data_IF_874675329249
#
_entry.id   IF_874675329249
#
_cell.length_a   1.000
_cell.length_b   1.000
_cell.length_c   1.000
_cell.angle_alpha   90.00
_cell.angle_beta   90.00
_cell.angle_gamma   90.00
#
_symmetry.space_group_name_H-M   'P 1'
#
loop_
_entity.id
_entity.type
_entity.pdbx_description
1 polymer ?
#
# COMPACT_ATOMS: atom_id res chain seq x y z
N UNK A 1 -19.91 3.68 2.78
CA UNK A 1 -20.61 2.02 1.75
C UNK A 1 -21.54 2.29 0.75
N UNK A 2 -21.24 1.88 -0.43
CA UNK A 2 -21.52 1.75 -1.39
C UNK A 2 -21.33 0.75 -2.57
N UNK A 3 -22.89 0.01 -3.02
CA UNK A 3 -22.92 -0.81 -3.84
C UNK A 3 -23.13 -0.44 -5.07
N UNK A 4 -23.65 -0.79 -6.48
CA UNK A 4 -23.59 -0.20 -7.59
C UNK A 4 -24.16 -1.20 -8.75
N UNK A 5 -24.95 -0.21 -9.09
CA UNK A 5 -25.82 -0.99 -10.42
C UNK A 5 -25.20 0.19 -11.91
N UNK A 6 -26.17 0.02 -13.04
CA UNK A 6 -25.44 0.58 -14.05
C UNK A 6 -25.85 0.90 -15.61
N UNK A 7 -25.83 2.25 -16.28
CA UNK A 7 -26.37 2.92 -17.46
C UNK A 7 -25.92 4.09 -17.49
N UNK A 8 -25.64 4.97 -18.65
CA UNK A 8 -25.02 4.48 -20.26
C UNK A 8 -24.01 5.13 -20.60
N UNK A 9 -23.77 4.86 -21.87
CA UNK A 9 -22.36 5.63 -22.07
C UNK A 9 -22.83 6.72 -23.79
N UNK A 10 -23.89 7.17 -23.79
CA UNK A 10 -24.10 7.42 -25.21
C UNK A 10 -23.82 9.22 -25.00
N UNK A 11 -23.21 10.42 -25.38
CA UNK A 11 -23.27 11.29 -26.08
C UNK A 11 -21.97 12.26 -25.69
N UNK A 12 -21.82 12.38 -26.81
CA UNK A 12 -20.69 13.14 -27.11
C UNK A 12 -20.96 15.10 -27.70
N UNK A 13 -19.97 16.07 -27.31
CA UNK A 13 -20.11 17.43 -27.35
C UNK A 13 -19.13 18.31 -28.36
N UNK A 14 -18.54 18.78 -28.76
CA UNK A 14 -17.53 19.32 -29.52
C UNK A 14 -17.55 21.12 -28.93
N UNK A 15 -15.89 20.78 -28.16
CA UNK A 15 -15.79 22.49 -27.64
C UNK A 15 -14.68 23.23 -28.51
N UNK A 16 -15.37 24.49 -28.45
CA UNK A 16 -14.20 25.08 -29.51
C UNK A 16 -13.13 25.70 -28.60
N UNK A 17 -11.84 25.27 -29.03
CA UNK A 17 -10.65 26.39 -28.00
C UNK A 17 -9.64 25.77 -29.09
N UNK A 18 -8.27 27.11 -29.42
CA UNK A 18 -7.90 26.99 -30.39
C UNK A 18 -6.37 25.97 -30.48
N UNK A 19 -5.57 25.61 -31.18
CA UNK A 19 -4.96 24.31 -30.58
C UNK A 19 -3.42 25.09 -30.35
N UNK A 20 -2.93 24.73 -29.20
CA UNK A 20 -1.79 25.03 -28.66
C UNK A 20 -0.28 24.98 -29.59
N UNK A 21 0.50 26.49 -29.68
CA UNK A 21 1.98 26.69 -30.25
C UNK A 21 2.55 25.18 -30.43
N UNK A 22 3.01 24.41 -31.06
CA UNK A 22 3.93 23.03 -30.80
C UNK A 22 5.33 23.20 -30.16
N UNK A 23 4.84 23.37 -28.98
CA UNK A 23 6.20 22.35 -27.77
C UNK A 23 6.57 21.35 -28.17
N UNK A 24 7.92 20.89 -28.73
CA UNK A 24 7.96 19.41 -29.00
C UNK A 24 7.88 18.58 -28.05
N UNK A 25 7.69 17.28 -28.92
CA UNK A 25 7.44 16.37 -27.80
C UNK A 25 8.46 15.86 -26.86
N UNK A 26 8.20 15.70 -25.25
CA UNK A 26 9.31 15.52 -24.57
C UNK A 26 9.64 14.16 -24.63
N UNK A 27 10.56 13.51 -24.89
CA UNK A 27 11.30 12.09 -24.60
C UNK A 27 10.74 11.48 -23.85
N UNK A 28 10.64 10.15 -23.33
CA UNK A 28 9.97 9.15 -22.47
C UNK A 28 11.00 9.43 -20.96
N UNK A 29 11.96 9.93 -20.94
CA UNK A 29 12.65 9.92 -20.16
C UNK A 29 12.87 11.17 -19.27
N UNK A 30 11.76 12.00 -19.52
CA UNK A 30 11.68 12.99 -19.17
C UNK A 30 10.37 13.71 -18.24
N UNK A 31 9.49 12.36 -18.29
CA UNK A 31 8.50 12.63 -17.02
C UNK A 31 8.83 12.84 -15.69
N UNK A 32 9.22 14.01 -14.96
CA UNK A 32 9.67 14.59 -13.68
C UNK A 32 8.86 14.03 -12.43
N UNK A 33 9.27 12.32 -12.09
CA UNK A 33 8.23 12.22 -10.71
C UNK A 33 7.38 13.11 -9.87
N UNK A 34 6.29 13.85 -10.66
CA UNK A 34 6.48 15.01 -9.51
C UNK A 34 5.68 14.48 -8.10
N UNK A 35 6.60 14.86 -7.01
CA UNK A 35 6.68 14.36 -5.67
C UNK A 35 4.72 14.21 -4.96
N UNK A 36 4.25 13.14 -5.55
CA UNK A 36 3.02 13.13 -5.33
C UNK A 36 2.85 13.40 -3.79
N UNK A 37 1.68 14.35 -3.43
CA UNK A 37 1.66 14.10 -2.21
C UNK A 37 -0.37 13.86 -2.08
N UNK A 38 -0.05 12.14 -1.91
CA UNK A 38 -1.29 11.42 -2.63
C UNK A 38 -2.38 11.54 -0.99
N UNK A 39 -1.85 12.70 -0.14
CA UNK A 39 -1.97 12.55 1.20
C UNK A 39 -2.40 11.16 1.49
N UNK A 40 -1.93 10.28 1.62
CA UNK A 40 -1.86 8.80 1.71
C UNK A 40 -1.25 8.60 3.27
N UNK A 41 -2.30 8.47 4.33
CA UNK A 41 -1.66 7.89 5.25
C UNK A 41 -2.23 6.19 5.83
N UNK A 42 -1.10 5.26 6.09
CA UNK A 42 -1.01 3.83 6.75
C UNK A 42 -0.83 3.86 7.82
N UNK A 43 -0.91 3.07 8.47
CA UNK A 43 -0.51 2.60 9.95
C UNK A 43 -0.81 1.37 10.56
N UNK A 44 -0.05 0.45 10.94
CA UNK A 44 0.16 -0.48 12.04
C UNK A 44 0.58 -0.69 13.36
N UNK A 45 -0.35 -1.12 13.87
CA UNK A 45 0.32 -1.01 15.25
C UNK A 45 0.00 -3.14 16.17
N UNK A 46 1.04 -2.81 16.99
CA UNK A 46 1.18 -4.14 17.38
C UNK A 46 0.75 -4.17 18.97
N UNK A 47 0.24 -5.12 19.42
CA UNK A 47 -0.76 -4.55 20.63
C UNK A 47 -1.04 -5.88 21.78
N UNK A 48 -1.12 -6.14 22.60
CA UNK A 48 -1.63 -7.36 23.27
C UNK A 48 -3.07 -8.23 22.76
N UNK A 49 -2.60 -9.35 21.80
CA UNK A 49 -3.31 -10.45 21.09
C UNK A 49 -3.19 -10.25 19.68
N UNK A 50 -2.95 -9.05 19.19
CA UNK A 50 -2.71 -9.07 17.34
C UNK A 50 -2.02 -8.21 17.26
N UNK A 51 -2.89 -7.82 16.12
CA UNK A 51 -2.49 -6.16 14.95
C UNK A 51 -3.88 -5.15 14.99
N UNK A 52 -3.62 -4.25 15.26
CA UNK A 52 -4.34 -2.91 14.14
C UNK A 52 -3.69 -2.37 13.10
N UNK A 53 -4.87 -2.20 12.34
CA UNK A 53 -4.33 -1.69 11.02
C UNK A 53 -5.20 -0.78 10.37
N UNK A 54 -4.88 0.14 9.91
CA UNK A 54 -5.34 1.75 9.28
C UNK A 54 -5.06 2.18 8.54
N UNK A 55 -5.71 2.50 7.46
CA UNK A 55 -5.42 3.66 6.38
C UNK A 55 -6.97 4.72 5.85
N UNK A 56 -6.21 6.05 5.67
CA UNK A 56 -7.24 6.91 4.42
C UNK A 56 -7.61 6.30 3.55
N UNK A 57 -8.88 6.69 3.16
CA UNK A 57 -9.80 6.40 1.85
C UNK A 57 -8.98 7.04 0.06
N UNK A 58 -8.33 8.10 0.05
CA UNK A 58 -7.83 9.31 -0.29
C UNK A 58 -7.24 8.73 -1.72
N UNK A 59 -7.17 8.65 -2.94
CA UNK A 59 -6.30 8.66 -3.60
C UNK A 59 -6.34 10.03 -4.76
N UNK A 60 -5.50 10.60 -5.18
CA UNK A 60 -5.38 11.52 -5.72
C UNK A 60 -4.29 11.21 -6.54
N UNK A 61 -4.03 12.27 -8.11
CA UNK A 61 -3.27 12.47 -9.63
C UNK A 61 -2.96 14.20 -9.76
N UNK A 62 -1.61 14.46 -8.36
CA UNK A 62 -1.27 15.49 -8.35
C UNK A 62 -2.53 16.42 -7.25
N UNK A 63 -2.76 17.31 -7.70
CA UNK A 63 -3.70 17.82 -6.94
C UNK A 63 -5.41 17.51 -7.25
N UNK A 64 -5.43 16.61 -7.76
CA UNK A 64 -7.26 16.35 -8.47
C UNK A 64 -7.24 14.63 -7.40
N UNK A 65 -8.29 14.74 -6.77
CA UNK A 65 -9.00 13.70 -6.26
C UNK A 65 -9.57 12.83 -6.85
N UNK A 66 -8.74 11.84 -7.77
CA UNK A 66 -9.46 10.58 -8.44
C UNK A 66 -10.20 9.81 -7.46
N UNK A 67 -10.49 9.55 -6.53
CA UNK A 67 -11.26 8.28 -5.57
C UNK A 67 -10.84 8.97 -4.02
N UNK A 68 -12.45 8.92 -3.13
CA UNK A 68 -12.39 9.26 -1.99
C UNK A 68 -12.38 7.95 -1.21
N UNK A 69 -13.00 6.66 -1.59
CA UNK A 69 -13.28 5.33 -1.09
C UNK A 69 -12.30 4.43 -1.81
N UNK A 70 -11.39 4.70 -1.91
CA UNK A 70 -10.17 3.56 -2.34
C UNK A 70 -9.70 2.56 -0.54
N UNK A 71 -9.80 1.39 -1.25
CA UNK A 71 -9.26 0.64 -0.24
C UNK A 71 -7.45 0.18 -0.07
N UNK A 72 -6.96 0.49 0.83
CA UNK A 72 -5.69 0.74 0.55
C UNK A 72 -5.23 -0.49 1.37
N UNK A 73 -5.82 -1.29 2.25
CA UNK A 73 -5.43 -2.34 2.89
C UNK A 73 -5.86 -3.74 2.04
N UNK A 74 -5.45 -4.53 2.17
CA UNK A 74 -5.46 -5.87 1.45
C UNK A 74 -5.30 -7.17 1.68
N UNK A 75 -6.07 -8.32 2.12
CA UNK A 75 -5.98 -9.68 2.82
C UNK A 75 -4.83 -10.43 1.28
N UNK A 76 -3.99 -10.37 2.38
CA UNK A 76 -2.27 -11.59 1.50
C UNK A 76 -3.25 -13.11 1.96
N UNK A 77 -2.99 -13.06 3.08
CA UNK A 77 -3.88 -14.10 3.70
C UNK A 77 -4.84 -14.42 4.38
N UNK A 78 -5.45 -15.67 5.43
CA UNK A 78 -6.49 -14.90 6.06
C UNK A 78 -6.55 -14.89 7.83
N UNK A 79 -5.14 -14.71 8.40
CA UNK A 79 -4.49 -13.69 9.07
C UNK A 79 -3.17 -12.55 8.70
N UNK A 80 -3.49 -12.70 7.23
CA UNK A 80 -2.37 -11.53 7.33
C UNK A 80 -2.84 -10.36 5.82
N UNK A 81 -2.49 -8.92 6.04
CA UNK A 81 -3.05 -8.18 5.66
C UNK A 81 -1.90 -7.26 4.91
N UNK A 82 -1.75 -6.61 4.04
CA UNK A 82 -0.76 -4.96 3.92
C UNK A 82 -1.54 -4.29 3.91
N UNK A 83 -0.88 -2.95 4.31
CA UNK A 83 -1.15 -1.57 3.87
C UNK A 83 -0.56 -0.99 2.70
N UNK A 84 -0.96 -0.85 1.69
CA UNK A 84 -0.48 0.22 0.40
C UNK A 84 -0.22 1.62 0.42
N UNK A 85 1.45 2.02 0.57
CA UNK A 85 1.15 3.57 0.03
C UNK A 85 2.55 3.46 -1.22
N UNK A 86 2.39 4.72 -1.92
CA UNK A 86 2.85 4.94 -2.44
C UNK A 86 2.09 4.87 -4.45
N UNK A 87 2.26 4.68 -5.79
CA UNK A 87 2.13 4.33 -6.83
C UNK A 87 0.48 2.97 -6.65
N UNK A 88 -0.35 3.22 -6.73
CA UNK A 88 -1.90 2.52 -6.78
C UNK A 88 -1.79 1.26 -7.43
N UNK A 89 -0.87 1.24 -8.31
CA UNK A 89 -0.92 0.13 -9.78
C UNK A 89 0.09 -0.99 -9.10
N UNK A 90 1.46 0.02 -9.16
CA UNK A 90 2.69 -0.82 -8.47
C UNK A 90 2.36 -1.85 -7.28
N UNK A 91 2.06 -1.06 -6.19
CA UNK A 91 1.27 -2.00 -5.15
C UNK A 91 0.15 -3.02 -5.16
N UNK A 92 -0.91 -2.45 -6.04
CA UNK A 92 -1.23 -3.46 -6.21
C UNK A 92 -0.96 -4.85 -6.85
N UNK A 93 -0.08 -4.72 -8.32
CA UNK A 93 0.41 -6.05 -8.45
C UNK A 93 1.51 -6.19 -7.53
N UNK A 94 2.10 -5.78 -6.57
CA UNK A 94 2.98 -6.76 -5.62
C UNK A 94 2.15 -7.31 -4.77
N UNK A 95 1.22 -6.60 -4.16
CA UNK A 95 0.39 -7.47 -3.29
C UNK A 95 -0.43 -8.68 -3.84
N UNK A 96 -1.05 -8.09 -5.09
CA UNK A 96 -1.02 -9.58 -5.64
C UNK A 96 -0.59 -11.03 -6.04
N UNK A 97 1.13 -10.32 -6.38
CA UNK A 97 1.86 -11.34 -6.96
C UNK A 97 1.99 -11.82 -5.87
N UNK A 98 1.99 -11.23 -4.50
CA UNK A 98 2.89 -12.05 -3.28
C UNK A 98 1.83 -12.78 -2.39
N UNK A 99 0.25 -12.32 -2.90
CA UNK A 99 -0.83 -13.44 -2.36
C UNK A 99 -0.78 -14.57 -3.06
N UNK A 100 -0.62 -14.49 -4.47
CA UNK A 100 -0.77 -15.92 -5.30
C UNK A 100 0.53 -16.94 -4.92
N UNK A 101 1.65 -16.19 -4.43
CA UNK A 101 3.02 -16.66 -4.10
C UNK A 101 3.34 -17.38 -2.32
N UNK A 102 1.83 -16.49 -2.07
CA UNK A 102 2.16 -17.22 -0.35
C UNK A 102 0.78 -18.26 -0.63
N UNK A 103 -0.09 -18.04 -1.07
CA UNK A 103 -1.01 -19.09 -1.44
C UNK A 103 -0.34 -20.53 -1.81
N UNK A 104 0.26 -20.39 -2.87
CA UNK A 104 0.88 -21.58 -3.68
C UNK A 104 2.17 -22.32 -2.34
N UNK A 105 3.17 -21.16 -1.74
CA UNK A 105 3.53 -21.72 -0.78
C UNK A 105 2.90 -22.51 0.43
N UNK A 106 1.63 -21.89 1.11
CA UNK A 106 0.87 -22.67 2.02
C UNK A 106 0.67 -24.04 1.46
N UNK A 107 0.16 -24.14 -0.03
CA UNK A 107 -0.10 -25.53 -0.16
C UNK A 107 0.84 -26.37 -0.20
N UNK A 108 1.96 -25.84 -1.27
CA UNK A 108 2.71 -27.07 -0.85
C UNK A 108 3.77 -27.45 0.52
N UNK A 109 3.91 -26.46 1.12
CA UNK A 109 4.08 -27.04 2.53
C UNK A 109 3.10 -28.08 3.73
N UNK A 110 1.96 -27.80 3.02
CA UNK A 110 0.47 -27.83 3.95
C UNK A 110 0.16 -27.59 5.10
N UNK A 111 0.68 -26.04 5.13
CA UNK A 111 0.32 -25.17 5.90
C UNK A 111 -0.91 -24.10 6.06
N UNK A 112 -1.76 -24.67 6.86
CA UNK A 112 -2.86 -24.28 6.89
C UNK A 112 -2.60 -22.26 6.85
N UNK A 113 -1.84 -21.71 7.82
CA UNK A 113 -1.52 -20.61 8.72
C UNK A 113 0.04 -20.21 8.75
N UNK A 114 0.53 -19.42 6.74
CA UNK A 114 1.54 -19.68 7.06
C UNK A 114 1.97 -18.35 7.76
N UNK A 115 3.80 -18.57 8.26
CA UNK A 115 4.53 -17.41 9.12
C UNK A 115 3.81 -15.67 8.38
N UNK A 116 3.46 -14.57 9.48
CA UNK A 116 3.56 -13.27 9.22
C UNK A 116 5.08 -12.55 7.99
N UNK A 117 6.05 -13.29 8.55
CA UNK A 117 7.45 -13.20 8.66
C UNK A 117 7.52 -13.69 6.82
N UNK A 118 7.55 -14.66 6.59
CA UNK A 118 7.40 -15.46 5.28
C UNK A 118 6.64 -14.39 4.56
N UNK A 119 5.49 -14.06 4.38
CA UNK A 119 4.75 -13.00 3.91
C UNK A 119 5.86 -11.66 3.64
N UNK A 120 5.63 -10.95 4.91
CA UNK A 120 6.78 -10.23 4.97
C UNK A 120 8.26 -9.96 3.76
N UNK A 121 8.54 -11.61 3.86
CA UNK A 121 9.81 -11.77 2.92
C UNK A 121 9.55 -11.81 1.69
N UNK A 122 8.44 -12.04 1.51
CA UNK A 122 8.18 -11.97 -0.17
C UNK A 122 8.13 -10.34 -0.33
N UNK A 123 7.33 -9.63 0.15
CA UNK A 123 6.70 -8.41 -0.08
C UNK A 123 8.62 -7.81 -0.31
N UNK A 124 9.38 -7.84 0.41
CA UNK A 124 10.79 -7.46 0.68
C UNK A 124 11.78 -8.17 -0.70
N UNK A 125 11.21 -9.47 -0.99
CA UNK A 125 11.60 -9.50 -2.45
C UNK A 125 11.17 -9.18 -3.85
N UNK A 126 10.22 -8.48 -3.91
CA UNK A 126 9.24 -7.85 -4.73
C UNK A 126 9.57 -6.20 -4.80
N UNK A 127 9.75 -5.92 -3.68
CA UNK A 127 9.72 -4.55 -3.68
C UNK A 127 11.27 -4.15 -3.57
N UNK A 128 12.33 -5.19 -3.41
CA UNK A 128 14.16 -5.39 -3.66
C UNK A 128 14.21 -5.39 -5.45
N UNK A 129 13.80 -6.12 -5.45
CA UNK A 129 13.88 -6.45 -7.25
C UNK A 129 13.24 -5.50 -7.86
N UNK A 130 12.38 -4.84 -7.83
CA UNK A 130 11.45 -3.64 -8.88
C UNK A 130 11.77 -2.19 -8.16
N UNK A 131 12.55 -2.17 -7.02
CA UNK A 131 12.62 -0.70 -6.33
C UNK A 131 13.08 0.47 -7.66
N UNK A 132 13.91 0.34 -8.57
CA UNK A 132 14.45 1.56 -9.22
C UNK A 132 12.97 1.65 -10.52
N UNK A 133 12.10 0.93 -10.76
CA UNK A 133 11.01 0.76 -11.41
C UNK A 133 9.27 1.22 -10.46
N UNK A 134 9.24 0.64 -9.54
CA UNK A 134 8.13 0.71 -8.48
C UNK A 134 8.31 1.80 -7.83
N UNK A 135 7.35 2.22 -6.88
CA UNK A 135 7.02 3.63 -6.07
C UNK A 135 5.87 2.85 -5.23
N UNK A 136 6.88 1.99 -3.95
CA UNK A 136 6.04 0.97 -2.97
C UNK A 136 6.93 1.37 -1.98
N UNK A 137 5.69 1.61 -0.98
CA UNK A 137 5.78 1.36 0.80
C UNK A 137 4.50 0.77 1.28
N UNK A 138 5.36 -0.64 1.73
CA UNK A 138 4.19 -1.50 2.04
C UNK A 138 4.32 -1.82 3.65
N UNK A 139 3.30 -1.68 4.70
CA UNK A 139 3.56 -2.21 5.62
C UNK A 139 3.11 -3.83 5.81
N UNK A 140 3.28 -4.71 6.16
CA UNK A 140 2.75 -6.19 6.35
C UNK A 140 2.41 -6.18 7.70
N UNK A 141 1.38 -7.07 7.80
CA UNK A 141 1.01 -7.11 9.74
C UNK A 141 -0.05 -8.28 9.77
N UNK A 142 -0.14 -8.51 11.03
CA UNK A 142 -0.83 -10.34 10.82
C UNK A 142 -0.46 -10.58 12.12
N UNK A 143 -1.31 -12.11 12.09
CA UNK A 143 -1.22 -13.03 13.61
C UNK A 143 -0.97 -13.93 12.69
N UNK A 144 0.21 -14.74 13.50
CA UNK A 144 0.04 -16.52 13.32
C UNK A 144 0.60 -17.08 15.00
N UNK A 145 0.60 -18.61 14.85
CA UNK A 145 0.42 -19.01 16.21
C UNK A 145 2.14 -19.10 16.89
N UNK A 146 2.82 -18.92 16.39
CA UNK A 146 4.56 -19.32 16.85
C UNK A 146 4.84 -17.62 17.62
N UNK A 147 4.92 -16.13 16.67
CA UNK A 147 5.46 -14.99 17.09
C UNK A 147 4.26 -13.97 17.69
N UNK A 148 2.83 -14.47 17.47
CA UNK A 148 1.89 -14.01 17.97
C UNK A 148 1.54 -12.40 16.70
N UNK A 149 1.10 -11.63 17.35
CA UNK A 149 0.69 -10.40 16.53
C UNK A 149 2.42 -9.72 15.88
N UNK A 150 2.63 -8.91 14.84
CA UNK A 150 3.49 -8.83 14.15
C UNK A 150 3.49 -7.60 13.05
N UNK A 151 3.98 -6.49 13.21
CA UNK A 151 4.09 -5.63 12.15
C UNK A 151 5.26 -5.43 11.10
N UNK A 152 5.62 -5.58 9.96
CA UNK A 152 7.09 -5.46 9.26
C UNK A 152 6.75 -4.06 8.14
N UNK A 153 7.73 -3.42 8.32
CA UNK A 153 7.94 -2.14 7.43
C UNK A 153 8.87 -2.59 6.00
N UNK A 154 8.00 -2.10 4.84
CA UNK A 154 9.12 -2.51 3.88
C UNK A 154 8.65 -1.30 2.94
N UNK A 155 9.94 -0.27 3.05
CA UNK A 155 10.14 0.97 2.48
C UNK A 155 10.38 0.56 1.08
N UNK A 156 10.86 1.77 0.77
CA UNK A 156 10.95 2.22 -1.05
C UNK A 156 12.39 1.69 -1.29
N UNK A 157 13.08 1.11 -0.66
CA UNK A 157 14.45 0.75 -0.75
C UNK A 157 14.32 -0.74 -0.35
N UNK A 158 13.28 -1.28 0.01
CA UNK A 158 12.83 -2.62 -0.43
C UNK A 158 13.44 -3.15 0.86
N UNK A 159 14.16 -3.09 1.86
CA UNK A 159 14.53 -3.52 3.01
C UNK A 159 13.40 -4.24 3.96
N UNK A 160 13.78 -5.05 4.94
CA UNK A 160 12.35 -5.83 5.53
C UNK A 160 12.71 -5.08 7.42
N UNK A 161 11.85 -4.21 7.86
CA UNK A 161 11.97 -4.17 9.44
C UNK A 161 11.12 -4.54 10.28
N UNK A 162 11.05 -5.32 11.39
CA UNK A 162 10.38 -5.85 12.64
C UNK A 162 10.41 -4.46 13.18
N UNK A 163 8.75 -3.60 13.59
CA UNK A 163 8.45 -2.25 14.27
C UNK A 163 7.09 -3.27 15.11
N UNK A 164 6.96 -2.39 16.59
CA UNK A 164 5.78 -2.37 17.36
C UNK A 164 4.81 -1.25 16.30
N UNK A 165 4.96 -0.48 16.22
CA UNK A 165 4.48 0.74 15.11
C UNK A 165 5.11 0.97 13.70
N UNK A 166 4.16 0.91 12.63
CA UNK A 166 4.98 1.43 11.78
C UNK A 166 4.25 2.20 10.78
N UNK A 167 4.20 3.28 10.36
CA UNK A 167 3.66 4.37 9.79
C UNK A 167 4.28 4.99 8.47
N UNK A 168 3.48 4.82 7.58
CA UNK A 168 3.83 5.44 5.99
C UNK A 168 2.60 6.17 5.39
N UNK A 169 3.14 6.14 4.13
CA UNK A 169 2.58 7.37 3.60
C UNK A 169 3.24 8.63 2.91
N UNK A 170 2.51 9.90 2.33
CA UNK A 170 2.91 10.91 2.46
C UNK A 170 2.70 12.08 4.03
N UNK A 171 1.47 11.21 4.56
CA UNK A 171 0.92 11.43 5.44
C UNK A 171 1.31 11.08 6.93
N UNK A 172 1.98 10.21 7.28
CA UNK A 172 3.00 9.78 8.23
C UNK A 172 3.40 11.03 8.81
N UNK A 173 4.10 11.92 7.91
CA UNK A 173 5.02 12.98 8.19
C UNK A 173 4.42 13.97 8.84
N UNK A 174 3.49 13.70 9.44
CA UNK A 174 2.41 15.14 10.73
C UNK A 174 2.29 14.29 11.57
N UNK A 175 2.08 13.03 11.91
CA UNK A 175 1.83 12.23 13.09
C UNK A 175 3.43 11.46 13.60
N UNK A 176 4.32 11.25 13.24
CA UNK A 176 5.32 10.29 13.68
C UNK A 176 5.33 10.93 15.66
N UNK A 177 5.87 12.39 15.50
CA UNK A 177 5.42 13.07 17.16
C UNK A 177 4.64 13.09 18.31
N UNK A 178 3.54 12.39 17.00
CA UNK A 178 1.97 12.16 18.25
C UNK A 178 1.98 10.64 18.45
N UNK A 179 2.43 9.94 17.57
CA UNK A 179 2.47 8.32 17.78
C UNK A 179 3.62 8.09 18.70
N UNK A 180 4.70 8.70 18.49
CA UNK A 180 5.93 8.73 19.62
C UNK A 180 5.97 8.82 21.16
N UNK A 181 4.97 10.23 21.34
CA UNK A 181 4.56 10.42 22.52
C UNK A 181 3.17 9.93 22.74
N UNK A 182 2.50 8.74 21.98
CA UNK A 182 1.71 7.96 22.77
C UNK A 182 1.65 6.99 22.62
N UNK A 183 2.07 6.04 22.12
CA UNK A 183 2.42 4.80 21.60
C UNK A 183 3.21 3.96 22.87
N UNK A 184 2.76 3.30 23.69
CA UNK A 184 2.91 2.25 24.79
C UNK A 184 3.16 1.26 24.55
N UNK A 185 3.99 0.03 24.98
CA UNK A 185 4.29 -1.25 24.88
C UNK A 185 2.93 -1.99 25.61
N UNK A 186 2.25 -3.31 25.08
CA UNK A 186 0.92 -3.50 26.09
C UNK A 186 -0.40 -2.82 25.95
N UNK A 187 -0.75 -2.39 25.01
CA UNK A 187 -1.43 -1.70 24.83
C UNK A 187 -2.94 -2.35 24.53
N UNK A 188 -3.79 -2.16 24.68
CA UNK A 188 -5.39 -2.70 24.64
C UNK A 188 -6.66 -2.22 24.13
#
# INVERSE_FOLDING_TARGET
>A
MSGVFVEDPSRSFLSPYPTPLHQGTPTPSSIQKIPADLGTTIMAVEFDGGVVIGADSRTSAGAYIVNRVTDKLTKVHERIYCCRSGSAADTQFIATAVKTRLEGHAIMIDEENPSVETAATLFKEYCYEYRDQFSAGILVAGWDPVEGGQVFSIPLGGMKIRQKVAIGGSGSTWIYGLVDNQFKEGMS
#
